data_IF_607372772251
#
_entry.id   IF_607372772251
#
_cell.length_a   1.000
_cell.length_b   1.000
_cell.length_c   1.000
_cell.angle_alpha   90.00
_cell.angle_beta   90.00
_cell.angle_gamma   90.00
#
_symmetry.space_group_name_H-M   'P 1'
#
loop_
_entity.id
_entity.type
_entity.pdbx_description
1 polymer ?
#
# COMPACT_ATOMS: atom_id res chain seq x y z
N UNK A 1 -20.16 6.01 10.97
CA UNK A 1 -19.71 7.42 10.31
C UNK A 1 -21.47 8.19 10.77
N UNK A 2 -22.63 8.37 10.62
CA UNK A 2 -24.10 8.49 10.89
C UNK A 2 -24.31 8.30 11.81
N UNK A 3 -24.10 7.72 13.12
CA UNK A 3 -24.40 8.02 14.64
C UNK A 3 -24.37 9.08 15.18
N UNK A 4 -25.05 9.54 16.05
CA UNK A 4 -24.91 10.53 17.01
C UNK A 4 -24.01 10.06 17.86
N UNK A 5 -23.21 11.25 18.33
CA UNK A 5 -22.11 10.53 19.31
C UNK A 5 -20.72 10.16 19.10
N UNK A 6 -20.77 9.52 17.68
CA UNK A 6 -19.57 8.70 17.21
C UNK A 6 -19.15 9.74 16.57
N UNK A 7 -17.74 10.15 16.75
CA UNK A 7 -16.56 11.00 15.82
C UNK A 7 -15.80 10.07 15.90
N UNK A 8 -14.28 11.01 14.66
CA UNK A 8 -12.84 10.11 14.02
C UNK A 8 -12.66 9.49 15.05
N UNK A 9 -12.48 9.95 16.50
CA UNK A 9 -11.55 9.64 17.15
C UNK A 9 -12.24 8.06 17.86
N UNK A 10 -13.98 8.26 18.09
CA UNK A 10 -14.03 7.07 18.99
C UNK A 10 -13.70 5.73 17.91
N UNK A 11 -14.27 5.93 16.50
CA UNK A 11 -14.11 5.36 15.81
C UNK A 11 -12.84 4.20 15.17
N UNK A 12 -11.14 5.39 15.41
CA UNK A 12 -10.04 4.72 15.68
C UNK A 12 -9.81 4.55 16.61
N UNK A 13 -10.17 4.62 18.14
CA UNK A 13 -10.23 3.77 19.55
C UNK A 13 -10.76 2.67 18.68
N UNK A 14 -11.84 2.58 18.52
CA UNK A 14 -12.54 1.12 18.44
C UNK A 14 -11.59 0.07 17.20
N UNK A 15 -11.67 1.01 16.13
CA UNK A 15 -11.06 -0.22 15.48
C UNK A 15 -9.43 -0.52 16.09
N UNK A 16 -8.46 0.39 16.46
CA UNK A 16 -7.46 -0.14 17.21
C UNK A 16 -7.71 -1.35 18.30
N UNK A 17 -8.57 -1.10 19.12
CA UNK A 17 -8.74 -2.01 19.98
C UNK A 17 -9.37 -3.43 19.14
N UNK A 18 -10.09 -3.34 18.43
CA UNK A 18 -10.52 -4.48 17.62
C UNK A 18 -8.84 -5.04 16.42
N UNK A 19 -8.51 -3.95 15.99
CA UNK A 19 -7.28 -4.65 15.08
C UNK A 19 -6.04 -5.12 16.30
N UNK A 20 -5.62 -5.08 17.58
CA UNK A 20 -4.39 -4.58 18.52
C UNK A 20 -3.53 -5.61 18.50
N UNK A 21 -4.18 -6.98 18.28
CA UNK A 21 -3.39 -7.77 17.73
C UNK A 21 -2.57 -8.19 16.59
N UNK A 22 -3.22 -7.89 15.58
CA UNK A 22 -2.25 -7.19 14.26
C UNK A 22 -1.27 -6.28 14.61
N UNK A 23 -1.40 -5.18 15.09
CA UNK A 23 -0.40 -4.12 15.68
C UNK A 23 0.52 -4.15 16.44
N UNK A 24 0.01 -5.19 17.50
CA UNK A 24 1.08 -5.85 18.07
C UNK A 24 2.16 -6.64 17.35
N UNK A 25 1.56 -7.58 16.94
CA UNK A 25 2.62 -8.31 15.38
C UNK A 25 3.18 -7.50 14.55
N UNK A 26 2.69 -6.28 13.92
CA UNK A 26 3.32 -5.93 12.99
C UNK A 26 4.53 -5.39 13.68
N UNK A 27 3.91 -4.19 14.99
CA UNK A 27 5.14 -3.76 15.69
C UNK A 27 6.22 -4.36 16.15
N UNK A 28 5.94 -5.38 16.17
CA UNK A 28 6.87 -6.75 16.66
C UNK A 28 7.74 -6.83 15.26
N UNK A 29 7.44 -6.88 14.40
CA UNK A 29 7.73 -7.20 12.88
C UNK A 29 8.75 -6.00 12.37
N UNK A 30 7.85 -4.77 13.14
CA UNK A 30 8.96 -3.69 12.62
C UNK A 30 10.53 -3.56 13.54
N UNK A 31 10.48 -3.72 14.58
CA UNK A 31 11.25 -3.43 15.47
C UNK A 31 12.08 -4.75 15.48
N UNK A 32 12.15 -6.31 14.84
CA UNK A 32 13.13 -7.00 14.33
C UNK A 32 13.45 -6.78 12.85
N UNK A 33 12.78 -5.95 12.10
CA UNK A 33 12.86 -5.72 10.71
C UNK A 33 14.57 -4.23 11.07
N UNK A 34 14.39 -3.97 11.92
CA UNK A 34 15.48 -2.69 12.35
C UNK A 34 16.52 -3.30 13.33
N UNK A 35 16.37 -4.79 13.87
CA UNK A 35 17.41 -5.59 14.66
C UNK A 35 16.96 -4.84 16.46
N UNK A 36 16.03 -4.76 16.31
CA UNK A 36 15.77 -3.68 17.86
C UNK A 36 14.80 -4.71 18.85
N UNK A 37 15.93 -5.40 19.70
CA UNK A 37 15.11 -6.04 20.74
C UNK A 37 13.99 -5.51 21.82
N UNK A 38 12.68 -6.21 22.20
CA UNK A 38 11.60 -5.79 22.68
C UNK A 38 12.22 -6.36 23.64
N UNK A 39 12.59 -6.02 25.19
CA UNK A 39 13.43 -7.10 26.26
C UNK A 39 11.83 -7.63 27.05
N UNK A 40 10.85 -6.94 27.57
CA UNK A 40 10.06 -7.35 28.46
C UNK A 40 8.00 -6.95 27.52
N UNK A 41 7.44 -8.18 28.30
CA UNK A 41 6.05 -8.47 27.72
C UNK A 41 5.75 -6.92 28.64
N UNK A 42 4.75 -5.99 28.57
CA UNK A 42 3.77 -5.76 29.06
C UNK A 42 2.17 -5.91 28.64
N UNK A 43 0.98 -5.24 30.15
CA UNK A 43 -0.32 -5.67 29.84
C UNK A 43 -0.47 -5.11 27.90
N UNK A 44 -1.16 -5.89 27.24
CA UNK A 44 -2.21 -5.49 25.64
C UNK A 44 -3.10 -4.37 25.69
N UNK A 45 -3.93 -4.41 26.95
CA UNK A 45 -4.85 -3.70 26.88
C UNK A 45 -6.11 -4.27 26.21
N UNK A 46 -7.48 -4.15 26.15
CA UNK A 46 -8.35 -5.02 25.95
C UNK A 46 -8.23 -5.09 24.32
N UNK A 47 -8.09 -6.43 23.92
CA UNK A 47 -8.37 -6.94 22.47
C UNK A 47 -9.16 -7.81 22.21
N UNK A 48 -9.56 -7.75 21.16
CA UNK A 48 -11.21 -8.38 20.55
C UNK A 48 -11.06 -10.07 20.08
N UNK A 49 -11.38 -10.63 20.78
CA UNK A 49 -11.63 -12.05 20.31
C UNK A 49 -12.53 -12.21 19.45
N UNK A 50 -12.58 -12.62 18.00
CA UNK A 50 -13.54 -12.32 17.17
C UNK A 50 -14.23 -13.87 17.14
N UNK A 51 -13.08 -15.37 17.57
CA UNK A 51 -13.77 -15.88 17.66
C UNK A 51 -14.83 -16.55 19.28
N UNK A 52 -14.61 -15.81 20.04
CA UNK A 52 -15.16 -16.34 21.32
C UNK A 52 -16.19 -14.77 21.06
N UNK A 53 -16.07 -13.90 20.77
CA UNK A 53 -16.97 -12.78 20.93
C UNK A 53 -16.84 -11.65 21.92
N UNK A 54 -15.53 -12.15 22.73
CA UNK A 54 -15.62 -11.20 24.02
C UNK A 54 -14.09 -10.40 23.65
N UNK A 55 -14.37 -9.00 24.61
CA UNK A 55 -12.33 -8.55 24.79
C UNK A 55 -11.82 -9.23 25.91
N UNK A 56 -10.65 -9.92 26.04
CA UNK A 56 -9.89 -9.79 26.72
C UNK A 56 -8.24 -9.00 26.83
N UNK A 57 -7.64 -9.46 27.67
CA UNK A 57 -6.30 -8.46 27.94
C UNK A 57 -4.97 -10.20 28.30
N UNK A 58 -4.01 -9.82 27.89
CA UNK A 58 -2.58 -10.62 28.14
C UNK A 58 -1.62 -9.41 27.85
N UNK A 59 -0.40 -10.42 28.32
CA UNK A 59 1.24 -9.61 28.09
C UNK A 59 1.81 -10.12 26.64
N UNK A 60 2.07 -9.20 26.65
CA UNK A 60 2.96 -9.32 25.13
C UNK A 60 4.31 -8.37 24.82
N UNK A 61 5.25 -9.09 24.01
CA UNK A 61 6.33 -7.62 23.61
C UNK A 61 5.73 -6.85 22.93
N UNK A 62 5.96 -5.38 23.85
CA UNK A 62 5.38 -4.50 23.25
C UNK A 62 6.30 -3.37 23.58
N UNK A 63 6.73 -2.97 22.50
CA UNK A 63 8.03 -1.62 23.11
C UNK A 63 7.51 -0.39 23.83
N UNK A 64 8.39 0.08 24.84
CA UNK A 64 7.90 0.88 26.02
C UNK A 64 9.44 2.10 25.94
N UNK A 65 8.91 2.91 25.71
CA UNK A 65 9.36 4.07 25.27
C UNK A 65 9.15 5.49 26.09
N UNK A 66 9.64 6.16 27.02
CA UNK A 66 9.56 7.41 27.40
C UNK A 66 7.94 7.34 28.60
N UNK A 67 7.82 5.90 29.29
CA UNK A 67 6.79 5.64 30.38
C UNK A 67 5.75 5.34 29.23
N UNK A 68 5.18 5.03 28.01
CA UNK A 68 4.35 4.69 27.32
C UNK A 68 4.75 3.32 26.30
N UNK A 69 3.52 2.86 25.98
CA UNK A 69 3.51 1.69 25.29
C UNK A 69 3.55 2.44 24.22
N UNK A 70 4.27 1.71 22.89
CA UNK A 70 4.21 1.97 21.40
C UNK A 70 4.09 1.02 20.59
N UNK A 71 2.61 1.43 19.84
CA UNK A 71 1.95 0.35 18.50
C UNK A 71 2.34 1.37 17.39
N UNK A 72 2.86 0.62 16.77
CA UNK A 72 2.81 1.08 14.96
C UNK A 72 1.76 0.36 14.36
N UNK A 73 1.41 1.46 13.40
CA UNK A 73 0.08 1.21 12.62
C UNK A 73 1.14 1.42 10.95
N UNK A 74 0.48 0.00 10.21
CA UNK A 74 1.12 0.01 8.67
C UNK A 74 1.00 1.18 8.09
N UNK A 75 1.51 1.88 7.52
CA UNK A 75 1.37 3.19 6.48
C UNK A 75 0.42 3.46 5.24
N UNK A 76 0.31 2.14 4.51
CA UNK A 76 -0.94 2.36 3.85
C UNK A 76 -1.90 2.21 4.83
N UNK A 77 -2.18 1.69 5.61
CA UNK A 77 -4.26 2.07 6.24
C UNK A 77 -4.06 3.70 7.05
N UNK A 78 -2.88 4.19 7.13
CA UNK A 78 -2.94 5.89 8.07
C UNK A 78 -3.42 6.69 7.06
N UNK A 79 -4.92 7.37 7.31
CA UNK A 79 -5.14 8.69 6.35
C UNK A 79 -5.02 9.82 7.40
N UNK A 80 -4.59 10.90 6.67
CA UNK A 80 -4.38 12.37 7.49
C UNK A 80 -5.73 12.61 7.62
N UNK A 81 -6.77 12.97 8.67
CA UNK A 81 -8.06 13.60 9.40
C UNK A 81 -8.99 13.13 8.31
N UNK A 82 -9.36 12.27 8.55
CA UNK A 82 -10.36 12.09 7.90
C UNK A 82 -11.59 12.83 8.07
N UNK A 83 -11.92 13.77 6.78
CA UNK A 83 -12.89 14.60 7.48
C UNK A 83 -14.23 13.83 7.12
N UNK A 84 -14.92 13.54 8.26
CA UNK A 84 -16.69 12.92 8.69
C UNK A 84 -17.80 13.70 8.01
N UNK A 85 -16.98 15.25 8.16
CA UNK A 85 -18.14 16.56 7.74
C UNK A 85 -18.03 16.30 5.47
N UNK A 86 -16.89 16.45 4.85
CA UNK A 86 -16.59 16.04 4.11
C UNK A 86 -17.35 14.70 2.91
N UNK A 87 -16.99 14.15 4.10
CA UNK A 87 -17.39 12.58 3.89
C UNK A 87 -18.84 12.65 3.34
N UNK A 88 -19.79 13.25 4.77
CA UNK A 88 -21.10 12.94 4.77
C UNK A 88 -21.95 13.90 3.40
N UNK A 89 -21.24 15.04 3.56
CA UNK A 89 -21.10 15.84 2.32
C UNK A 89 -21.10 15.13 0.96
N UNK A 90 -19.83 14.04 0.74
CA UNK A 90 -19.79 13.78 -0.70
C UNK A 90 -21.51 12.29 -0.90
N UNK A 91 -21.58 11.89 0.45
CA UNK A 91 -22.66 10.63 0.08
C UNK A 91 -23.91 11.69 0.16
N UNK A 92 -24.17 12.98 0.78
CA UNK A 92 -25.14 13.10 0.73
C UNK A 92 -25.83 13.91 -1.21
N UNK A 93 -24.52 14.74 -1.64
CA UNK A 93 -24.54 15.23 -2.62
C UNK A 93 -24.42 14.27 -3.85
N UNK A 94 -23.37 13.57 -3.97
CA UNK A 94 -23.30 12.32 -4.68
C UNK A 94 -23.94 11.47 -4.69
N UNK A 95 -24.79 10.90 -3.87
CA UNK A 95 -25.28 9.44 -3.50
C UNK A 95 -26.72 9.62 -3.16
N UNK A 96 -27.00 10.32 -1.97
CA UNK A 96 -28.61 10.45 -1.52
C UNK A 96 -29.13 11.49 -2.64
N UNK A 97 -28.73 12.61 -2.80
CA UNK A 97 -29.18 13.83 -3.83
C UNK A 97 -29.52 13.14 -5.38
N UNK A 98 -28.60 12.34 -5.56
CA UNK A 98 -28.65 11.64 -6.98
C UNK A 98 -30.20 10.52 -7.32
N UNK A 99 -29.59 9.68 -5.93
CA UNK A 99 -30.83 8.93 -6.01
C UNK A 99 -32.11 9.66 -5.88
N UNK A 100 -32.33 10.62 -5.21
CA UNK A 100 -33.66 11.18 -5.44
C UNK A 100 -33.86 11.70 -6.32
N UNK A 101 -33.40 12.50 -7.54
CA UNK A 101 -33.12 13.13 -8.53
C UNK A 101 -33.76 12.62 -9.69
N UNK A 102 -32.88 11.05 -9.48
CA UNK A 102 -33.27 9.85 -10.57
C UNK A 102 -34.40 9.43 -10.56
N UNK A 103 -34.78 9.03 -8.94
CA UNK A 103 -36.03 8.44 -9.04
C UNK A 103 -37.38 9.51 -9.40
N UNK A 104 -36.96 10.59 -9.04
CA UNK A 104 -38.20 11.67 -9.27
C UNK A 104 -38.38 11.85 -10.73
N UNK A 105 -37.34 12.08 -11.61
CA UNK A 105 -36.96 12.38 -12.86
C UNK A 105 -37.94 11.20 -13.28
N UNK A 106 -37.89 10.11 -13.35
CA UNK A 106 -38.34 8.89 -13.99
C UNK A 106 -39.46 8.10 -13.44
N UNK A 107 -39.96 8.71 -12.17
CA UNK A 107 -41.50 8.88 -12.17
C UNK A 107 -42.14 10.23 -12.16
N UNK A 108 -41.58 11.12 -13.06
CA UNK A 108 -42.36 12.41 -13.19
C UNK A 108 -42.40 12.80 -11.66
N UNK A 109 -42.13 12.54 -10.41
CA UNK A 109 -42.38 13.05 -9.41
C UNK A 109 -42.57 14.02 -8.93
N UNK A 110 -43.04 14.24 -7.38
CA UNK A 110 -43.91 15.74 -6.99
C UNK A 110 -42.20 17.03 -6.97
N UNK A 111 -41.17 16.92 -6.70
CA UNK A 111 -40.22 17.48 -6.88
C UNK A 111 -39.57 17.84 -8.48
N UNK A 112 -40.33 17.64 -9.72
CA UNK A 112 -40.03 17.35 -11.05
C UNK A 112 -40.54 19.10 -11.27
N UNK A 113 -39.57 19.81 -11.94
CA UNK A 113 -39.58 21.48 -12.46
C UNK A 113 -39.47 21.17 -13.61
N UNK A 114 -40.07 22.08 -14.55
CA UNK A 114 -40.10 21.95 -15.34
C UNK A 114 -39.10 23.74 -16.23
N UNK A 115 -38.20 23.42 -16.49
CA UNK A 115 -37.29 24.39 -17.22
C UNK A 115 -37.56 25.09 -19.09
N UNK A 116 -37.83 26.22 -19.33
CA UNK A 116 -38.39 26.49 -19.96
C UNK A 116 -37.28 26.32 -21.22
N UNK A 117 -37.31 26.48 -22.50
CA UNK A 117 -35.92 26.47 -23.66
C UNK A 117 -36.46 27.39 -24.19
N UNK A 118 -35.61 27.89 -25.24
CA UNK A 118 -35.95 28.66 -26.23
C UNK A 118 -35.91 27.85 -27.45
N UNK A 119 -37.02 27.69 -27.90
CA UNK A 119 -37.60 26.65 -29.24
C UNK A 119 -37.29 25.45 -29.01
N UNK A 120 -37.48 25.10 -27.47
CA UNK A 120 -37.55 23.24 -27.38
C UNK A 120 -38.92 22.87 -26.58
N UNK A 121 -39.51 21.58 -26.29
CA UNK A 121 -40.16 21.38 -25.42
C UNK A 121 -39.00 21.29 -23.91
N UNK A 122 -39.62 22.39 -22.38
CA UNK A 122 -39.55 22.21 -21.20
C UNK A 122 -38.82 21.03 -21.02
N UNK A 123 -37.56 20.84 -20.28
CA UNK A 123 -37.23 19.91 -19.92
C UNK A 123 -37.47 19.35 -18.40
N UNK A 124 -37.19 18.31 -18.04
CA UNK A 124 -37.77 18.05 -16.30
C UNK A 124 -36.67 18.14 -15.75
N UNK A 125 -36.37 19.00 -14.46
CA UNK A 125 -35.56 18.78 -13.63
C UNK A 125 -35.84 19.31 -12.46
N UNK A 126 -35.22 18.39 -11.86
CA UNK A 126 -35.24 18.68 -10.13
C UNK A 126 -34.36 18.97 -9.02
N UNK A 127 -34.52 20.43 -8.53
CA UNK A 127 -33.39 21.21 -7.71
C UNK A 127 -32.81 20.61 -6.77
N UNK A 128 -31.72 20.91 -6.44
CA UNK A 128 -30.90 20.46 -5.30
C UNK A 128 -31.79 20.82 -3.95
N UNK A 129 -32.62 22.08 -4.08
CA UNK A 129 -32.59 22.87 -2.64
C UNK A 129 -34.37 21.97 -2.19
N UNK A 130 -35.01 21.81 -3.32
CA UNK A 130 -36.37 20.83 -3.33
C UNK A 130 -35.48 19.57 -2.73
N UNK A 131 -34.56 19.10 -2.60
CA UNK A 131 -34.25 17.84 -2.25
C UNK A 131 -33.81 17.84 -1.16
N UNK A 132 -33.30 18.81 -0.72
CA UNK A 132 -32.89 19.45 0.74
C UNK A 132 -34.00 19.61 1.42
N UNK A 133 -35.04 20.16 0.84
CA UNK A 133 -36.25 20.41 2.17
C UNK A 133 -36.89 19.31 2.15
N UNK A 134 -37.00 18.11 1.39
CA UNK A 134 -37.69 16.88 1.37
C UNK A 134 -36.44 16.16 2.74
N UNK A 135 -35.47 16.07 2.28
CA UNK A 135 -34.24 15.04 2.94
C UNK A 135 -33.25 16.48 3.61
N UNK A 136 -33.44 16.91 4.69
CA UNK A 136 -32.56 17.67 5.35
C UNK A 136 -31.20 17.37 5.27
N UNK A 137 -30.25 18.33 5.44
CA UNK A 137 -28.43 17.89 5.73
C UNK A 137 -28.20 17.58 6.79
N UNK A 138 -29.06 16.81 7.59
CA UNK A 138 -28.90 16.04 9.47
C UNK A 138 -28.82 15.26 9.71
N UNK A 139 -27.88 14.51 10.37
CA UNK A 139 -27.61 13.34 10.63
C UNK A 139 -28.98 12.04 10.95
N UNK A 140 -30.03 12.86 11.25
CA UNK A 140 -31.22 11.80 11.43
C UNK A 140 -31.74 11.58 10.39
N UNK A 141 -31.82 12.59 9.53
CA UNK A 141 -32.46 12.13 8.26
C UNK A 141 -31.60 11.70 6.99
N UNK A 142 -30.10 11.46 7.52
CA UNK A 142 -29.41 10.63 6.51
C UNK A 142 -29.54 9.06 7.48
N UNK A 143 -29.40 9.13 8.44
CA UNK A 143 -29.60 7.95 8.92
C UNK A 143 -31.02 7.22 8.73
N UNK A 144 -32.00 7.92 8.55
CA UNK A 144 -33.45 7.55 7.89
C UNK A 144 -33.29 6.84 7.12
N UNK A 145 -32.78 7.93 5.50
CA UNK A 145 -32.78 7.78 4.22
C UNK A 145 -31.84 6.51 4.38
N UNK A 146 -30.62 6.33 4.84
CA UNK A 146 -29.84 5.04 4.85
C UNK A 146 -30.42 3.85 5.28
N UNK A 147 -31.01 3.81 6.07
CA UNK A 147 -31.79 2.28 6.58
C UNK A 147 -33.04 2.29 5.67
N UNK A 148 -33.75 2.86 4.98
CA UNK A 148 -34.80 2.79 3.98
C UNK A 148 -33.75 1.77 2.33
N UNK A 149 -32.99 2.64 2.42
CA UNK A 149 -32.08 2.41 0.92
C UNK A 149 -30.46 2.19 1.38
N UNK A 150 -30.49 1.10 1.56
CA UNK A 150 -29.19 0.28 2.03
C UNK A 150 -28.02 0.47 0.59
N UNK A 151 -28.78 0.24 -0.35
CA UNK A 151 -28.10 -0.28 -1.42
C UNK A 151 -27.32 0.89 -2.38
N UNK A 152 -27.94 2.24 -1.51
CA UNK A 152 -27.38 3.39 -1.83
C UNK A 152 -26.31 3.58 -1.31
N UNK A 153 -26.03 3.47 0.18
CA UNK A 153 -25.09 3.16 0.75
C UNK A 153 -23.92 2.31 0.50
N UNK A 154 -24.37 1.32 0.15
CA UNK A 154 -23.19 0.36 -0.20
C UNK A 154 -22.68 1.01 -1.76
N UNK A 155 -23.35 1.43 -2.39
CA UNK A 155 -22.23 2.22 -3.36
C UNK A 155 -21.87 3.33 -3.14
N UNK A 156 -21.95 4.22 -2.08
CA UNK A 156 -21.34 5.15 -2.07
C UNK A 156 -19.73 4.34 -0.90
N UNK A 157 -19.63 2.98 -0.23
CA UNK A 157 -19.13 2.48 0.72
C UNK A 157 -18.00 1.71 -0.48
N UNK A 158 -18.41 0.99 -1.54
CA UNK A 158 -17.59 0.79 -2.65
C UNK A 158 -17.19 2.07 -3.44
N UNK A 159 -17.87 3.06 -3.47
CA UNK A 159 -16.71 3.87 -4.00
C UNK A 159 -15.84 4.74 -3.50
N UNK A 160 -16.28 4.36 -2.33
CA UNK A 160 -15.07 5.22 -0.76
C UNK A 160 -14.15 4.03 -0.65
N UNK A 161 -14.44 2.58 -0.85
CA UNK A 161 -13.53 1.90 -0.60
C UNK A 161 -11.76 1.79 -1.60
N UNK A 162 -11.81 2.59 -2.74
CA UNK A 162 -10.68 2.55 -3.64
C UNK A 162 -9.57 3.13 -2.70
N UNK A 163 -9.26 2.56 -1.95
CA UNK A 163 -7.78 2.82 -0.72
C UNK A 163 -6.96 3.42 -1.90
N UNK A 164 -6.61 4.88 -1.75
CA UNK A 164 -5.40 5.54 -2.04
C UNK A 164 -4.74 6.12 -0.64
N UNK A 165 -3.33 5.14 -0.34
CA UNK A 165 -2.29 5.24 0.13
C UNK A 165 -1.88 7.07 0.47
N UNK A 166 -1.47 7.25 1.71
CA UNK A 166 -0.82 8.20 1.53
C UNK A 166 0.35 8.32 1.13
N UNK A 167 0.98 9.64 0.86
CA UNK A 167 2.53 9.62 0.25
C UNK A 167 3.51 9.95 1.70
N UNK A 168 4.21 9.73 1.44
CA UNK A 168 5.53 9.49 1.92
C UNK A 168 5.47 10.87 2.53
N UNK A 169 5.45 11.61 1.95
CA UNK A 169 5.82 12.86 2.28
C UNK A 169 4.14 13.91 3.15
N UNK A 170 3.36 13.10 2.70
CA UNK A 170 1.92 13.70 3.45
C UNK A 170 2.35 12.85 5.04
N UNK A 171 2.71 12.01 5.54
CA UNK A 171 2.89 11.15 6.22
C UNK A 171 3.80 11.45 7.22
N UNK A 172 5.16 12.19 6.44
CA UNK A 172 6.14 12.90 7.39
C UNK A 172 5.87 14.11 7.86
N UNK A 173 5.07 14.70 6.75
CA UNK A 173 4.89 16.58 7.12
C UNK A 173 3.34 16.33 8.33
N UNK A 174 2.55 15.60 8.24
CA UNK A 174 1.60 14.70 9.00
C UNK A 174 2.09 14.94 10.18
N UNK A 175 3.50 14.56 10.75
CA UNK A 175 4.33 14.39 11.86
C UNK A 175 4.77 15.58 12.23
N UNK A 176 4.41 16.66 11.67
CA UNK A 176 5.21 18.05 12.04
C UNK A 176 6.70 18.40 11.52
N UNK A 177 6.77 17.27 10.85
CA UNK A 177 8.28 17.38 10.25
C UNK A 177 8.39 17.81 9.11
N UNK A 178 9.42 18.66 8.26
CA UNK A 178 9.64 18.66 7.09
C UNK A 178 10.29 17.78 6.26
N UNK A 179 9.48 17.13 5.37
CA UNK A 179 10.81 16.23 4.85
C UNK A 179 11.46 16.61 3.47
N UNK A 180 12.31 16.81 3.21
CA UNK A 180 13.05 17.29 2.36
C UNK A 180 13.65 15.96 1.59
N UNK A 181 12.32 15.31 1.06
CA UNK A 181 12.59 14.15 0.05
C UNK A 181 14.23 14.11 -0.90
N UNK A 182 14.88 15.12 -1.77
CA UNK A 182 15.24 15.57 -2.29
C UNK A 182 16.81 15.22 -1.14
N UNK A 183 17.16 15.94 -0.56
CA UNK A 183 18.31 15.93 0.62
C UNK A 183 18.41 14.41 1.00
N UNK A 184 17.09 13.90 1.51
CA UNK A 184 17.07 12.04 2.01
C UNK A 184 17.63 11.20 0.45
N UNK A 185 17.57 11.53 -0.60
CA UNK A 185 17.69 11.00 -1.74
C UNK A 185 19.06 11.26 -1.85
N UNK A 186 19.59 12.26 -2.04
CA UNK A 186 21.22 12.56 -2.20
C UNK A 186 21.65 11.58 -1.16
N UNK A 187 21.83 11.93 0.29
CA UNK A 187 22.33 11.11 1.35
C UNK A 187 21.89 9.87 1.07
N UNK A 188 20.92 9.44 0.55
CA UNK A 188 20.97 7.66 0.03
C UNK A 188 21.71 7.23 -0.98
N UNK A 189 21.93 8.40 -2.12
CA UNK A 189 22.76 7.88 -2.97
C UNK A 189 24.31 7.84 -2.61
N UNK A 190 24.40 9.28 -1.58
CA UNK A 190 26.27 9.15 -0.91
C UNK A 190 26.33 7.92 -0.08
N UNK A 191 25.35 7.53 0.63
CA UNK A 191 25.75 6.21 1.52
C UNK A 191 25.70 4.55 0.85
N UNK A 192 24.90 5.06 -0.61
CA UNK A 192 24.90 3.35 -1.24
C UNK A 192 26.66 3.14 -2.12
N UNK A 193 26.88 4.31 -1.96
CA UNK A 193 28.38 4.92 -2.67
C UNK A 193 29.51 4.89 -2.20
N UNK A 194 29.01 4.92 -0.85
CA UNK A 194 30.60 4.51 -0.04
C UNK A 194 30.46 3.36 0.69
N UNK A 195 29.35 2.22 0.64
CA UNK A 195 29.47 0.95 1.44
C UNK A 195 30.42 0.11 0.38
N UNK A 196 31.33 0.01 0.35
CA UNK A 196 32.37 -1.24 -0.25
C UNK A 196 32.09 -2.26 -0.84
N UNK A 197 32.33 -2.81 -2.05
CA UNK A 197 31.60 -4.12 -2.76
C UNK A 197 32.29 -5.36 -2.24
N UNK A 198 31.73 -6.38 -1.94
CA UNK A 198 32.07 -8.15 -1.22
C UNK A 198 31.46 -8.23 -0.54
N UNK A 199 31.70 -9.40 0.50
CA UNK A 199 31.01 -9.95 1.40
C UNK A 199 31.53 -9.37 3.02
N UNK A 200 32.46 -8.15 3.01
CA UNK A 200 32.66 -7.94 4.41
C UNK A 200 31.51 -6.99 4.76
N UNK A 201 31.21 -6.17 3.51
CA UNK A 201 29.42 -4.93 3.48
C UNK A 201 28.56 -5.69 3.27
N UNK A 202 28.17 -7.06 3.03
CA UNK A 202 26.86 -7.32 2.22
C UNK A 202 26.06 -7.00 3.65
N UNK A 203 26.16 -7.31 4.70
CA UNK A 203 24.62 -7.06 5.60
C UNK A 203 24.64 -5.77 5.33
N UNK A 204 25.86 -4.63 5.42
CA UNK A 204 25.38 -3.02 5.58
C UNK A 204 24.84 -2.78 4.24
N UNK A 205 25.27 -3.51 3.14
CA UNK A 205 24.26 -3.46 1.80
C UNK A 205 23.18 -3.69 1.74
N UNK A 206 23.01 -4.77 2.18
CA UNK A 206 21.82 -5.83 2.13
C UNK A 206 20.29 -4.33 2.74
N UNK A 207 20.86 -3.88 4.36
CA UNK A 207 20.42 -3.22 5.49
C UNK A 207 19.55 -1.81 4.67
N UNK A 208 20.78 -1.43 3.99
CA UNK A 208 20.46 -0.18 3.34
C UNK A 208 19.20 -0.41 1.75
N UNK A 209 19.36 -1.38 0.78
CA UNK A 209 19.02 -2.13 -0.10
C UNK A 209 17.33 -2.01 0.58
N UNK A 210 17.51 -2.43 1.90
CA UNK A 210 15.84 -3.28 2.21
C UNK A 210 15.10 -1.51 1.95
N UNK A 211 15.91 -0.51 2.84
CA UNK A 211 15.33 1.10 3.51
C UNK A 211 15.23 1.32 2.17
N UNK A 212 15.89 1.43 1.33
CA UNK A 212 15.90 1.97 -0.18
C UNK A 212 14.46 1.58 -0.92
N UNK A 213 14.37 0.02 -0.98
CA UNK A 213 13.32 -0.60 -1.80
C UNK A 213 11.91 -0.14 -1.14
N UNK A 214 11.82 -0.27 -0.29
CA UNK A 214 10.75 -0.16 0.79
C UNK A 214 10.60 1.72 0.37
N UNK A 215 11.44 2.65 0.61
CA UNK A 215 11.35 3.67 0.15
C UNK A 215 10.76 4.07 -1.88
N UNK A 216 11.68 3.55 -2.23
CA UNK A 216 10.76 3.74 -3.73
C UNK A 216 10.08 2.30 -4.28
N UNK A 217 9.51 2.17 -3.75
CA UNK A 217 8.05 0.46 -4.24
C UNK A 217 6.90 1.18 -3.33
N UNK A 218 7.47 1.65 -2.79
CA UNK A 218 6.04 2.41 -1.69
C UNK A 218 5.16 3.46 -2.70
N UNK A 219 3.73 3.02 -2.60
CA UNK A 219 3.04 2.21 -1.84
C UNK A 219 2.70 0.77 -2.65
N UNK A 220 3.20 0.72 -4.00
CA UNK A 220 2.76 -0.48 -4.43
C UNK A 220 3.30 -1.69 -4.34
N UNK A 221 3.86 -1.49 -3.08
CA UNK A 221 4.59 -3.16 -2.22
C UNK A 221 4.92 -2.48 -0.79
N UNK A 222 4.34 -2.86 0.35
CA UNK A 222 4.26 -2.58 1.84
C UNK A 222 4.91 -4.12 2.84
N UNK A 223 5.24 -3.90 3.64
CA UNK A 223 5.05 -5.00 4.70
C UNK A 223 6.10 -5.79 4.56
N UNK A 224 7.28 -5.26 4.12
CA UNK A 224 8.90 -5.35 4.16
C UNK A 224 8.89 -7.15 5.28
N UNK A 225 9.19 -7.76 5.23
CA UNK A 225 9.71 -8.79 5.79
C UNK A 225 11.64 -8.86 5.58
N UNK A 226 12.35 -8.88 6.34
CA UNK A 226 13.42 -9.61 6.07
C UNK A 226 14.03 -10.91 6.57
N UNK A 227 14.83 -11.48 5.82
CA UNK A 227 15.68 -12.93 5.88
C UNK A 227 14.16 -14.32 6.32
N UNK A 228 12.85 -13.73 5.33
CA UNK A 228 12.03 -13.93 6.04
C UNK A 228 12.24 -16.16 5.64
N UNK A 229 12.04 -17.01 6.33
CA UNK A 229 12.34 -18.57 6.18
C UNK A 229 10.95 -18.56 5.41
N UNK A 230 11.19 -19.91 4.73
CA UNK A 230 10.86 -20.77 3.91
C UNK A 230 11.23 -22.10 3.66
N UNK A 231 10.15 -23.04 3.74
CA UNK A 231 10.37 -24.84 3.58
C UNK A 231 10.71 -25.11 4.99
N UNK A 232 10.26 -24.15 5.83
CA UNK A 232 10.20 -25.10 7.03
C UNK A 232 11.68 -24.45 7.58
N UNK A 233 12.31 -23.28 7.44
CA UNK A 233 13.65 -22.95 7.70
C UNK A 233 14.90 -23.02 7.15
N UNK A 234 14.53 -23.93 5.86
CA UNK A 234 15.76 -24.29 5.24
C UNK A 234 15.92 -23.73 3.76
N UNK A 235 15.48 -22.30 3.45
CA UNK A 235 15.40 -21.51 2.66
C UNK A 235 15.31 -20.44 3.30
N UNK A 236 16.07 -19.09 3.03
CA UNK A 236 15.29 -17.87 3.05
C UNK A 236 15.47 -16.95 1.96
N UNK A 237 14.88 -15.95 2.49
CA UNK A 237 14.46 -14.61 1.21
C UNK A 237 14.98 -13.68 1.86
N UNK A 238 15.72 -12.98 1.07
CA UNK A 238 16.50 -11.57 1.55
C UNK A 238 15.22 -11.00 2.50
N UNK A 239 14.60 -10.38 1.13
CA UNK A 239 13.45 -9.44 1.72
C UNK A 239 12.14 -9.89 0.62
N UNK A 240 10.93 -9.75 1.75
CA UNK A 240 9.72 -10.13 0.52
C UNK A 240 8.89 -9.12 1.14
N UNK A 241 8.61 -8.48 0.12
CA UNK A 241 6.85 -7.55 0.32
C UNK A 241 5.80 -8.15 0.11
N UNK A 242 4.58 -7.36 -0.14
CA UNK A 242 3.45 -7.78 0.06
C UNK A 242 3.43 -7.02 -1.09
N UNK A 243 2.34 -7.43 -2.13
CA UNK A 243 2.06 -6.67 -3.22
C UNK A 243 0.63 -5.89 -3.20
N UNK A 244 0.68 -4.78 -2.67
CA UNK A 244 -0.19 -4.07 -2.44
C UNK A 244 -0.78 -3.48 -3.47
N UNK A 245 -0.08 -3.11 -4.84
CA UNK A 245 -0.36 -2.60 -6.12
C UNK A 245 -1.76 -2.38 -6.32
N UNK A 246 -2.57 -1.35 -6.90
CA UNK A 246 -4.17 -1.52 -7.53
C UNK A 246 -3.71 -0.57 -8.69
N UNK A 247 -2.81 -0.43 -9.25
CA UNK A 247 -2.62 0.10 -10.61
C UNK A 247 -0.98 -0.04 -11.03
N UNK A 248 -0.54 0.17 -12.14
CA UNK A 248 0.61 0.43 -12.83
C UNK A 248 1.13 -1.54 -12.69
N UNK A 249 2.52 -1.39 -12.77
CA UNK A 249 3.50 -3.05 -13.18
C UNK A 249 2.73 -3.51 -12.20
N UNK A 250 3.35 -3.32 -11.05
CA UNK A 250 2.84 -4.30 -9.91
C UNK A 250 1.84 -4.97 -9.79
N UNK A 251 0.57 -4.30 -10.05
CA UNK A 251 -0.56 -4.87 -10.17
C UNK A 251 -0.87 -5.47 -11.40
N UNK A 252 -0.50 -5.10 -12.35
CA UNK A 252 -0.22 -6.07 -13.62
C UNK A 252 0.33 -7.39 -13.26
N UNK A 253 1.33 -7.22 -12.46
CA UNK A 253 2.30 -8.49 -12.17
C UNK A 253 1.63 -9.31 -11.13
N UNK A 254 0.30 -8.88 -10.16
CA UNK A 254 -0.26 -9.56 -9.54
C UNK A 254 -1.50 -10.63 -9.63
N UNK A 255 -2.04 -9.97 -10.87
CA UNK A 255 -3.51 -10.02 -11.64
C UNK A 255 -2.88 -10.92 -12.40
N UNK A 256 -1.66 -10.97 -13.11
CA UNK A 256 -1.26 -11.76 -14.18
C UNK A 256 -1.36 -13.45 -13.78
N UNK A 257 -1.89 -13.97 -14.79
CA UNK A 257 -2.24 -15.67 -14.02
C UNK A 257 -1.34 -16.42 -14.40
N UNK A 258 -0.28 -16.37 -14.68
CA UNK A 258 0.60 -17.13 -14.58
C UNK A 258 1.70 -16.74 -13.77
N UNK A 259 2.15 -15.41 -13.31
CA UNK A 259 2.92 -14.43 -12.57
C UNK A 259 2.24 -14.32 -10.96
N UNK A 260 0.98 -14.27 -10.66
CA UNK A 260 0.58 -14.44 -9.44
C UNK A 260 1.33 -13.94 -8.65
N UNK A 261 2.14 -12.63 -8.72
CA UNK A 261 2.84 -11.96 -7.82
C UNK A 261 2.74 -11.53 -6.90
N UNK A 262 1.50 -12.56 -6.11
CA UNK A 262 0.80 -11.45 -4.25
C UNK A 262 2.42 -10.97 -3.60
N UNK A 263 3.27 -11.70 -3.92
CA UNK A 263 4.73 -11.40 -3.00
C UNK A 263 5.87 -11.12 -3.94
N UNK A 264 6.70 -9.41 -3.54
CA UNK A 264 8.01 -9.59 -4.40
C UNK A 264 9.20 -10.10 -3.42
N UNK A 265 9.75 -10.68 -4.20
CA UNK A 265 10.72 -11.61 -3.43
C UNK A 265 12.20 -10.75 -4.12
N UNK A 266 13.01 -10.09 -3.25
CA UNK A 266 14.25 -9.55 -3.95
C UNK A 266 15.59 -10.47 -2.53
N UNK A 267 16.39 -9.89 -3.53
CA UNK A 267 17.38 -10.64 -3.42
C UNK A 267 18.88 -10.28 -3.71
N UNK A 268 19.59 -9.60 -2.61
CA UNK A 268 20.91 -8.90 -2.87
C UNK A 268 22.01 -8.82 -2.66
N UNK A 269 22.92 -8.60 -3.72
CA UNK A 269 24.07 -9.39 -4.10
C UNK A 269 25.11 -7.90 -4.55
N UNK A 270 26.18 -8.10 -3.05
CA UNK A 270 27.34 -7.06 -3.01
C UNK A 270 28.62 -7.49 -3.67
N UNK A 271 28.23 -7.42 -5.21
CA UNK A 271 29.70 -8.25 -5.69
C UNK A 271 30.04 -6.83 -7.03
N UNK A 272 31.17 -7.18 -6.74
CA UNK A 272 31.68 -6.22 -7.98
C UNK A 272 31.62 -7.05 -9.62
N UNK A 273 31.52 -8.13 -9.59
CA UNK A 273 31.68 -9.18 -10.47
C UNK A 273 30.32 -9.15 -10.99
N UNK A 274 29.53 -9.72 -12.31
CA UNK A 274 28.70 -10.15 -13.11
C UNK A 274 28.04 -11.40 -12.10
N UNK A 275 26.70 -11.16 -12.14
CA UNK A 275 25.78 -11.87 -11.90
C UNK A 275 25.91 -13.84 -12.48
N UNK A 276 26.08 -14.25 -11.59
CA UNK A 276 26.22 -15.81 -12.20
C UNK A 276 24.60 -16.43 -12.63
N UNK A 277 24.88 -17.60 -12.97
CA UNK A 277 23.01 -18.66 -13.20
C UNK A 277 22.90 -18.72 -11.70
N UNK A 278 23.81 -19.24 -10.70
CA UNK A 278 23.38 -19.17 -9.12
C UNK A 278 22.34 -18.39 -8.34
N UNK A 279 22.62 -17.48 -8.71
CA UNK A 279 21.71 -16.34 -8.14
C UNK A 279 20.23 -15.63 -8.90
N UNK A 280 20.02 -16.06 -9.94
CA UNK A 280 19.00 -15.63 -10.70
C UNK A 280 18.32 -17.24 -10.37
N UNK A 281 18.71 -18.34 -10.29
CA UNK A 281 18.13 -19.73 -9.78
C UNK A 281 18.22 -19.90 -8.48
N UNK A 282 18.84 -19.04 -7.51
CA UNK A 282 18.39 -19.10 -5.77
C UNK A 282 16.89 -18.26 -6.04
N UNK A 283 16.47 -17.29 -6.70
CA UNK A 283 15.51 -16.64 -6.82
C UNK A 283 14.10 -17.37 -7.17
N UNK A 284 14.50 -17.73 -8.36
CA UNK A 284 13.62 -19.30 -8.99
C UNK A 284 13.11 -20.20 -8.04
N UNK A 285 13.96 -20.62 -7.39
CA UNK A 285 13.88 -21.19 -6.14
C UNK A 285 13.35 -21.40 -4.91
N UNK A 286 12.62 -19.74 -5.20
CA UNK A 286 11.60 -19.36 -3.99
C UNK A 286 10.30 -18.96 -4.73
N UNK A 287 10.13 -19.06 -5.93
CA UNK A 287 8.76 -19.20 -6.58
C UNK A 287 8.22 -20.49 -6.39
N UNK A 288 6.99 -19.69 -6.17
CA UNK A 288 5.73 -21.31 -6.19
C UNK A 288 3.99 -20.15 -6.44
N UNK A 289 3.05 -21.44 -6.55
CA UNK A 289 1.71 -20.69 -6.84
C UNK A 289 1.19 -19.97 -5.88
N UNK A 290 1.43 -20.05 -4.79
CA UNK A 290 0.89 -19.03 -3.42
C UNK A 290 1.43 -17.95 -3.10
N UNK A 291 3.02 -17.90 -3.57
CA UNK A 291 3.72 -16.33 -3.30
C UNK A 291 3.87 -15.56 -4.72
N UNK A 292 4.23 -16.31 -5.39
CA UNK A 292 4.03 -16.03 -7.26
C UNK A 292 5.16 -15.89 -7.55
N UNK A 293 5.44 -16.39 -8.83
CA UNK A 293 6.83 -16.28 -9.93
C UNK A 293 7.51 -15.03 -10.72
N UNK A 294 7.70 -14.01 -9.76
CA UNK A 294 8.24 -12.82 -10.07
C UNK A 294 9.61 -12.51 -8.91
N UNK A 295 10.02 -11.72 -8.80
CA UNK A 295 11.53 -11.30 -8.10
C UNK A 295 12.03 -10.32 -8.93
N UNK A 296 12.89 -9.59 -7.75
CA UNK A 296 13.97 -8.67 -8.13
C UNK A 296 15.32 -9.32 -7.68
N UNK A 297 16.32 -8.75 -8.43
CA UNK A 297 17.57 -9.38 -7.94
C UNK A 297 18.35 -7.33 -8.39
N UNK A 298 18.92 -7.60 -6.56
CA UNK A 298 19.56 -6.21 -6.73
C UNK A 298 20.85 -6.52 -6.48
N UNK A 299 21.77 -5.39 -7.56
CA UNK A 299 23.63 -6.18 -7.40
C UNK A 299 24.00 -4.29 -7.53
N UNK A 300 25.18 -4.63 -7.59
CA UNK A 300 25.67 -3.35 -7.60
C UNK A 300 25.99 -2.99 -9.25
N UNK A 301 26.34 -3.81 -10.14
CA UNK A 301 26.53 -2.98 -11.49
C UNK A 301 26.40 -4.71 -12.21
N UNK A 302 26.11 -4.29 -13.76
CA UNK A 302 26.42 -5.38 -14.57
C UNK A 302 27.36 -5.58 -15.86
N UNK A 303 28.38 -5.70 -15.86
CA UNK A 303 29.17 -5.52 -16.98
C UNK A 303 28.58 -6.35 -18.57
N UNK A 304 28.30 -7.43 -18.37
CA UNK A 304 27.55 -8.07 -19.36
C UNK A 304 25.94 -7.73 -19.12
N UNK A 305 25.66 -6.67 -19.90
CA UNK A 305 23.74 -6.76 -19.83
C UNK A 305 23.10 -7.59 -20.85
N UNK A 306 24.25 -7.88 -22.04
CA UNK A 306 23.29 -8.91 -22.54
C UNK A 306 22.92 -10.73 -21.92
N UNK A 307 24.41 -11.11 -21.82
CA UNK A 307 24.44 -12.59 -20.45
C UNK A 307 23.32 -12.72 -20.07
N UNK A 308 23.10 -11.39 -18.82
CA UNK A 308 22.01 -11.05 -17.88
C UNK A 308 20.85 -11.33 -18.37
N UNK A 309 20.34 -10.20 -19.03
CA UNK A 309 19.52 -10.11 -19.81
C UNK A 309 19.18 -11.70 -20.68
N UNK A 310 19.85 -12.52 -21.22
CA UNK A 310 19.69 -13.93 -22.00
C UNK A 310 19.35 -14.99 -21.05
N UNK A 311 19.88 -14.89 -19.83
CA UNK A 311 19.82 -15.58 -18.71
C UNK A 311 18.05 -15.53 -18.05
N UNK A 312 18.00 -13.82 -18.08
CA UNK A 312 16.48 -13.79 -17.28
C UNK A 312 15.40 -14.18 -18.71
N UNK A 313 15.91 -14.03 -19.55
CA UNK A 313 14.59 -14.23 -20.82
C UNK A 313 15.00 -15.89 -21.04
N UNK A 314 15.93 -16.74 -20.79
CA UNK A 314 15.81 -18.46 -20.71
C UNK A 314 14.67 -18.52 -19.94
N UNK A 315 14.53 -18.42 -18.39
CA UNK A 315 13.94 -18.47 -17.11
C UNK A 315 12.78 -17.86 -17.35
N UNK A 316 12.29 -17.35 -18.38
CA UNK A 316 10.85 -16.80 -18.27
C UNK A 316 10.42 -18.00 -19.45
N UNK A 317 11.30 -18.34 -20.75
CA UNK A 317 10.96 -18.60 -21.64
C UNK A 317 10.92 -20.33 -21.03
N UNK A 318 11.29 -20.51 -20.58
CA UNK A 318 11.19 -22.12 -19.26
C UNK A 318 10.51 -22.21 -18.31
N UNK A 319 9.22 -20.79 -18.56
CA UNK A 319 8.11 -21.15 -17.20
C UNK A 319 8.39 -20.98 -16.29
N UNK A 320 10.02 -20.49 -15.55
CA UNK A 320 10.17 -21.06 -14.70
C UNK A 320 9.56 -19.83 -13.31
N UNK A 321 9.68 -18.12 -13.95
CA UNK A 321 8.87 -17.04 -13.92
C UNK A 321 9.83 -15.97 -14.46
N UNK A 322 9.98 -14.71 -13.74
CA UNK A 322 10.39 -13.91 -13.90
C UNK A 322 11.23 -13.32 -13.09
N UNK A 323 12.42 -12.47 -13.65
CA UNK A 323 13.77 -12.14 -12.57
C UNK A 323 13.58 -11.14 -13.21
N UNK A 324 13.55 -9.92 -12.70
CA UNK A 324 14.13 -8.18 -12.83
C UNK A 324 15.19 -7.98 -12.06
N UNK A 325 16.62 -6.90 -12.83
CA UNK A 325 18.00 -7.02 -11.80
C UNK A 325 17.77 -5.38 -12.18
N UNK A 326 17.76 -5.49 -10.31
CA UNK A 326 18.07 -3.50 -10.81
C UNK A 326 19.94 -2.94 -9.85
N UNK A 327 20.19 -2.43 -10.88
CA UNK A 327 21.90 -1.91 -10.52
C UNK A 327 21.59 -0.83 -9.38
N UNK A 328 23.12 -0.53 -8.91
CA UNK A 328 22.68 0.76 -8.12
C UNK A 328 22.47 1.88 -8.81
N UNK A 329 22.86 1.72 -10.00
CA UNK A 329 22.69 3.06 -10.93
C UNK A 329 20.86 3.41 -11.24
N UNK A 330 19.82 2.04 -11.23
CA UNK A 330 18.81 1.95 -11.26
C UNK A 330 17.92 2.91 -10.41
N UNK A 331 18.76 2.27 -9.24
CA UNK A 331 18.25 2.98 -7.69
C UNK A 331 18.90 4.42 -7.92
N UNK A 332 20.15 4.89 -7.74
CA UNK A 332 19.94 6.10 -8.31
C UNK A 332 19.20 7.01 -8.61
N UNK A 333 18.95 6.42 -9.70
CA UNK A 333 18.10 7.08 -11.53
C UNK A 333 16.55 7.18 -10.17
N UNK A 334 16.39 5.96 -10.04
CA UNK A 334 14.80 5.96 -9.11
C UNK A 334 15.19 7.48 -8.02
N UNK A 335 15.71 7.32 -7.29
CA UNK A 335 16.04 8.33 -6.25
C UNK A 335 16.06 9.75 -6.84
N UNK A 336 16.91 10.04 -8.22
CA UNK A 336 16.91 11.22 -8.33
C UNK A 336 15.79 11.61 -8.96
N UNK A 337 14.70 10.59 -8.91
CA UNK A 337 13.71 11.73 -9.87
C UNK A 337 12.72 12.33 -8.79
N UNK A 338 12.70 12.01 -7.80
CA UNK A 338 12.20 12.86 -6.87
C UNK A 338 10.90 12.77 -6.59
N UNK A 339 10.19 13.58 -5.74
CA UNK A 339 8.88 13.14 -5.41
C UNK A 339 7.88 12.78 -5.95
N UNK A 340 7.98 13.69 -7.35
CA UNK A 340 6.99 13.25 -8.58
C UNK A 340 7.02 12.46 -9.70
N UNK A 341 8.61 12.11 -9.43
CA UNK A 341 9.22 11.06 -10.61
C UNK A 341 9.41 9.51 -10.22
N UNK A 342 9.95 9.59 -8.81
CA UNK A 342 10.30 8.32 -8.19
C UNK A 342 9.39 7.08 -8.91
N UNK A 343 8.26 7.18 -8.21
CA UNK A 343 7.19 5.92 -8.63
C UNK A 343 7.24 5.45 -10.10
N UNK A 344 7.15 6.70 -10.96
CA UNK A 344 7.40 6.90 -12.04
C UNK A 344 8.27 5.97 -12.72
N UNK A 345 9.44 6.59 -12.07
CA UNK A 345 10.85 5.95 -12.71
C UNK A 345 10.74 4.61 -12.71
N UNK A 346 10.97 4.13 -11.26
CA UNK A 346 10.84 2.80 -10.97
C UNK A 346 10.05 1.93 -11.71
N UNK A 347 8.91 2.44 -11.86
CA UNK A 347 7.79 1.53 -12.39
C UNK A 347 8.00 1.25 -13.77
N UNK A 348 8.64 2.12 -14.90
CA UNK A 348 9.57 2.55 -15.74
C UNK A 348 10.73 1.60 -16.38
N UNK A 349 11.14 1.54 -15.38
CA UNK A 349 12.68 0.48 -15.41
C UNK A 349 12.43 -0.43 -15.42
N UNK A 350 11.23 -1.24 -14.42
CA UNK A 350 11.21 -2.45 -14.25
C UNK A 350 10.17 -3.06 -15.56
N UNK A 351 9.25 -1.99 -16.47
CA UNK A 351 8.56 -2.37 -16.98
C UNK A 351 9.14 -2.58 -18.62
N UNK A 352 10.52 -1.70 -18.76
CA UNK A 352 11.00 -1.65 -19.82
C UNK A 352 12.18 -3.71 -19.70
N UNK A 353 12.56 -3.91 -18.71
CA UNK A 353 13.08 -5.07 -18.53
C UNK A 353 12.44 -5.96 -18.97
N UNK A 354 10.84 -5.94 -18.48
CA UNK A 354 9.79 -6.90 -18.60
C UNK A 354 9.54 -6.73 -20.16
N UNK A 355 9.32 -5.83 -20.59
CA UNK A 355 8.98 -5.72 -22.41
C UNK A 355 10.61 -6.60 -22.96
N UNK A 356 11.78 -6.45 -22.66
CA UNK A 356 12.86 -6.85 -23.36
C UNK A 356 12.72 -8.29 -23.35
N UNK A 357 12.41 -8.81 -21.98
CA UNK A 357 11.54 -10.31 -21.81
C UNK A 357 10.92 -10.99 -22.95
N UNK A 358 9.91 -9.77 -23.56
CA UNK A 358 9.12 -10.38 -24.75
C UNK A 358 9.58 -10.19 -26.12
N UNK A 359 10.98 -9.25 -26.01
CA UNK A 359 11.52 -9.45 -27.66
C UNK A 359 12.23 -10.72 -28.26
#
# INVERSE_FOLDING_TARGET
MFIPGIGPDKVSDITANIIRKHLITYTQNQFALYGVDIPNKYPTGLMWDSLNRCWHEEHDYIPFYKGQKVLLVPKWYVKYHYDFTKLGRRYYDGFIASFVRDRELSTMGKLVSFIPRKNSPPTPHVYKHDIEREIPRNKDSIVDFTQKHPDVYRKFRDAMLKHNPMSINALVNAQGKNFREMEFSNSSIEALRNIPTGNRSANDYQSLIVGLSHFLLYPSLTNPVLERPINDGRKRIDIAFDNSADKGVFHRLRTDPFLLAREVMIECKNYADDLENPEIDQLIGRFDNRRGRFGILVCRSITDKQKTEARCTDAFKAQQGVVVVLTDDDICEALAAGPLGRETRINEIVQNQLRSLLA
#
